data_IF_559738927650
#
_entry.id   IF_559738927650
#
_cell.length_a   1.000
_cell.length_b   1.000
_cell.length_c   1.000
_cell.angle_alpha   90.00
_cell.angle_beta   90.00
_cell.angle_gamma   90.00
#
_symmetry.space_group_name_H-M   'P 1'
#
loop_
_entity.id
_entity.type
_entity.pdbx_description
1 polymer ?
#
# COMPACT_ATOMS: atom_id res chain seq x y z
N UNK A 1 -27.93 65.36 -2.17
CA UNK A 1 -26.54 65.03 -1.96
C UNK A 1 -26.24 63.59 -1.48
N UNK A 2 -26.66 62.98 -2.01
CA UNK A 2 -26.39 61.48 -2.20
C UNK A 2 -25.92 60.41 -3.25
N UNK A 3 -24.34 60.66 -2.76
CA UNK A 3 -23.69 59.19 -3.64
C UNK A 3 -23.75 58.12 -3.15
N UNK A 4 -24.25 57.19 -3.85
CA UNK A 4 -24.37 55.50 -3.96
C UNK A 4 -22.93 55.01 -3.73
N UNK A 5 -22.13 53.84 -3.42
CA UNK A 5 -21.63 53.35 -3.68
C UNK A 5 -21.85 51.61 -2.70
N UNK A 6 -22.89 50.89 -3.79
CA UNK A 6 -22.88 49.70 -3.21
C UNK A 6 -22.32 48.56 -4.62
N UNK A 7 -20.89 48.25 -4.45
CA UNK A 7 -20.92 46.79 -4.76
C UNK A 7 -19.17 46.27 -4.41
N UNK A 8 -19.48 45.84 -2.88
CA UNK A 8 -17.80 44.84 -2.99
C UNK A 8 -18.61 43.62 -3.29
N UNK A 9 -18.39 43.21 -4.97
CA UNK A 9 -17.94 41.90 -5.54
C UNK A 9 -17.32 41.20 -4.72
N UNK A 10 -18.00 39.93 -3.63
CA UNK A 10 -17.01 38.60 -3.42
C UNK A 10 -16.62 38.24 -4.35
N UNK A 11 -15.69 37.78 -4.39
CA UNK A 11 -14.43 36.86 -5.40
C UNK A 11 -15.03 35.74 -4.65
N UNK A 12 -15.77 34.81 -4.86
CA UNK A 12 -15.54 33.49 -4.77
C UNK A 12 -15.74 32.52 -5.33
N UNK A 13 -14.54 31.29 -5.00
CA UNK A 13 -14.37 30.12 -5.65
C UNK A 13 -14.12 30.05 -6.89
N UNK A 14 -13.06 29.41 -7.38
CA UNK A 14 -12.43 28.57 -8.31
C UNK A 14 -10.83 27.30 -7.90
N UNK A 15 -10.66 27.82 -6.63
CA UNK A 15 -9.51 26.92 -6.30
C UNK A 15 -9.43 25.12 -6.60
N UNK A 16 -11.03 24.99 -5.99
CA UNK A 16 -11.03 23.32 -5.94
C UNK A 16 -11.07 22.50 -7.33
N UNK A 17 -11.41 23.50 -8.67
CA UNK A 17 -11.11 22.85 -9.60
C UNK A 17 -10.57 22.72 -10.61
N UNK A 18 -8.94 23.81 -10.15
CA UNK A 18 -8.10 23.74 -11.00
C UNK A 18 -7.07 22.82 -10.38
N UNK A 19 -7.25 22.78 -8.80
CA UNK A 19 -6.36 21.61 -8.09
C UNK A 19 -6.90 20.24 -8.27
N UNK A 20 -8.04 20.47 -8.47
CA UNK A 20 -8.86 18.64 -8.96
C UNK A 20 -8.00 18.51 -10.80
N UNK A 21 -8.25 19.31 -11.50
CA UNK A 21 -7.24 18.86 -13.14
C UNK A 21 -6.03 19.17 -12.84
N UNK A 22 -5.52 19.47 -12.08
CA UNK A 22 -3.85 19.48 -11.76
C UNK A 22 -3.60 17.55 -11.12
N UNK A 23 -4.35 17.21 -9.81
CA UNK A 23 -4.16 15.75 -9.41
C UNK A 23 -4.83 14.64 -10.52
N UNK A 24 -5.93 14.80 -11.34
CA UNK A 24 -5.35 13.82 -12.68
C UNK A 24 -4.63 13.94 -13.46
N UNK A 25 -3.73 15.04 -13.75
CA UNK A 25 -2.52 14.74 -14.81
C UNK A 25 -1.93 14.31 -13.94
N UNK A 26 -1.28 14.89 -12.41
CA UNK A 26 -0.36 13.86 -11.65
C UNK A 26 -0.38 12.41 -11.94
N UNK A 27 -1.40 11.82 -11.84
CA UNK A 27 -2.23 10.77 -11.69
C UNK A 27 -1.59 9.86 -12.72
N UNK A 28 -2.15 11.15 -14.50
CA UNK A 28 -2.03 10.44 -15.50
C UNK A 28 -0.92 10.37 -15.68
N UNK A 29 0.43 11.31 -15.63
CA UNK A 29 2.03 10.91 -15.63
C UNK A 29 2.40 9.94 -14.69
N UNK A 30 1.91 9.72 -13.61
CA UNK A 30 2.89 8.41 -12.84
C UNK A 30 2.28 7.73 -13.59
N UNK A 31 1.26 7.67 -13.61
CA UNK A 31 0.81 6.13 -14.12
C UNK A 31 1.55 5.54 -15.29
N UNK A 32 2.19 6.65 -17.09
CA UNK A 32 2.40 6.45 -17.39
C UNK A 32 4.02 6.16 -17.21
N UNK A 33 4.35 6.99 -16.42
CA UNK A 33 6.07 6.44 -16.01
C UNK A 33 5.98 5.28 -15.56
N UNK A 34 5.03 4.66 -14.55
CA UNK A 34 5.30 3.18 -14.11
C UNK A 34 5.25 2.43 -14.98
N UNK A 35 3.77 2.42 -16.07
CA UNK A 35 3.94 1.48 -17.17
C UNK A 35 4.85 1.00 -17.46
N UNK A 36 6.10 2.30 -18.29
CA UNK A 36 7.57 2.01 -18.56
C UNK A 36 8.66 2.24 -17.65
N UNK A 37 8.53 2.17 -16.41
CA UNK A 37 9.96 2.09 -15.31
C UNK A 37 9.60 1.55 -13.98
N UNK A 38 8.54 0.39 -13.99
CA UNK A 38 8.61 -0.24 -12.94
C UNK A 38 9.48 -1.28 -12.94
N UNK A 39 9.63 -1.47 -11.78
CA UNK A 39 10.93 -2.81 -11.51
C UNK A 39 10.23 -4.28 -11.39
N UNK A 40 10.60 -5.08 -11.63
CA UNK A 40 10.47 -6.17 -11.82
C UNK A 40 10.87 -7.11 -10.42
N UNK A 41 10.26 -7.10 -9.89
CA UNK A 41 9.72 -7.56 -8.26
C UNK A 41 9.09 -8.81 -8.44
N UNK A 42 9.05 -10.14 -7.89
CA UNK A 42 8.86 -11.08 -7.85
C UNK A 42 7.03 -11.54 -6.97
N UNK A 43 6.74 -10.37 -6.41
CA UNK A 43 5.41 -9.92 -5.55
C UNK A 43 4.58 -9.12 -6.38
N UNK A 44 5.24 -8.44 -7.47
CA UNK A 44 4.10 -7.32 -7.93
C UNK A 44 3.88 -8.32 -10.18
N UNK A 45 2.87 -7.72 -10.01
CA UNK A 45 2.29 -8.08 -11.12
C UNK A 45 2.52 -6.88 -12.28
N UNK A 46 3.25 -7.03 -13.39
CA UNK A 46 3.41 -6.00 -14.53
C UNK A 46 2.53 -5.58 -15.07
N UNK A 47 2.62 -4.54 -15.20
CA UNK A 47 1.50 -3.27 -15.79
C UNK A 47 0.50 -4.44 -17.15
N UNK A 48 1.33 -4.83 -18.16
CA UNK A 48 1.30 -5.68 -19.01
C UNK A 48 0.61 -6.88 -19.12
N UNK A 49 0.19 -7.33 -17.57
CA UNK A 49 0.24 -8.58 -16.90
C UNK A 49 -1.58 -7.75 -16.36
N UNK A 50 -1.71 -7.09 -15.79
CA UNK A 50 -2.21 -6.44 -15.04
C UNK A 50 -3.62 -6.47 -16.16
N UNK A 51 -2.78 -5.57 -17.31
CA UNK A 51 -4.01 -5.57 -18.50
C UNK A 51 -4.40 -6.51 -19.53
N UNK A 52 -4.12 -7.41 -19.19
CA UNK A 52 -4.28 -9.08 -19.57
C UNK A 52 -5.46 -9.81 -18.58
N UNK A 53 -5.68 -9.26 -17.43
CA UNK A 53 -6.37 -9.73 -16.60
C UNK A 53 -6.02 -10.70 -15.42
N UNK A 54 -4.35 -10.27 -15.46
CA UNK A 54 -3.63 -11.23 -13.97
C UNK A 54 -4.16 -10.15 -13.15
N UNK A 55 -3.99 -10.96 -12.13
CA UNK A 55 -4.52 -10.33 -10.87
C UNK A 55 -3.51 -10.15 -9.67
N UNK A 56 -3.28 -8.96 -9.08
CA UNK A 56 -2.09 -9.68 -8.25
C UNK A 56 -3.18 -10.95 -6.90
N UNK A 57 -2.41 -11.45 -6.48
CA UNK A 57 -2.87 -12.88 -5.38
C UNK A 57 -2.25 -12.13 -4.22
N UNK A 58 -3.20 -11.75 -2.93
CA UNK A 58 -3.99 -11.49 -1.87
C UNK A 58 -2.45 -12.21 -0.82
N UNK A 59 -2.05 -13.47 -0.74
CA UNK A 59 -1.15 -14.13 -0.06
C UNK A 59 0.06 -13.36 -0.51
N UNK A 60 0.71 -13.23 -2.11
CA UNK A 60 1.81 -13.13 -2.19
C UNK A 60 2.06 -11.31 -1.75
N UNK A 61 1.06 -10.26 -1.96
CA UNK A 61 1.08 -9.01 -1.91
C UNK A 61 1.65 -9.04 -0.27
N UNK A 62 0.31 -9.95 0.52
CA UNK A 62 0.61 -9.69 2.27
C UNK A 62 2.04 -10.26 2.55
N UNK A 63 2.35 -11.19 2.00
CA UNK A 63 3.92 -11.93 2.72
C UNK A 63 4.74 -10.85 2.00
N UNK A 64 4.75 -10.08 0.73
CA UNK A 64 5.48 -9.23 0.69
C UNK A 64 5.43 -7.39 1.50
N UNK A 65 4.52 -7.26 1.72
CA UNK A 65 4.57 -6.26 2.77
C UNK A 65 5.22 -6.35 3.96
N UNK A 66 4.56 -8.01 4.68
CA UNK A 66 5.14 -8.31 6.18
C UNK A 66 6.92 -8.16 5.77
N UNK A 67 7.49 -8.73 4.93
CA UNK A 67 8.69 -9.06 4.39
C UNK A 67 9.26 -7.44 4.33
N UNK A 68 8.99 -6.42 3.57
CA UNK A 68 9.45 -5.36 3.37
C UNK A 68 9.63 -4.54 4.36
N UNK A 69 8.63 -4.76 5.73
CA UNK A 69 9.09 -3.96 6.69
C UNK A 69 10.44 -4.17 7.09
N UNK A 70 11.13 -3.21 7.24
CA UNK A 70 12.16 -2.78 7.89
C UNK A 70 13.26 -3.44 7.04
N UNK A 71 13.04 -4.00 6.01
CA UNK A 71 14.03 -5.09 5.12
C UNK A 71 13.80 -4.60 4.16
N UNK A 72 15.28 -4.55 2.89
CA UNK A 72 15.50 -3.79 2.02
C UNK A 72 15.13 -5.30 0.76
N UNK A 73 14.63 -4.71 -1.02
CA UNK A 73 13.64 -4.75 -1.58
C UNK A 73 14.77 -6.09 -1.98
N UNK A 74 16.08 -5.81 -1.88
CA UNK A 74 17.30 -7.05 -2.22
C UNK A 74 17.32 -8.27 -1.66
N UNK A 75 17.22 -7.93 -0.20
CA UNK A 75 17.31 -8.90 0.78
C UNK A 75 15.91 -9.42 0.41
N UNK A 76 15.01 -8.74 0.54
CA UNK A 76 13.72 -10.04 0.29
C UNK A 76 13.43 -10.71 -0.84
N UNK A 77 13.73 -10.31 -1.78
CA UNK A 77 13.81 -11.25 -3.32
C UNK A 77 14.06 -12.74 -3.21
N UNK A 78 14.91 -13.06 -2.30
CA UNK A 78 14.98 -14.76 -2.29
C UNK A 78 14.45 -15.24 -1.69
N UNK A 79 14.17 -14.31 -0.19
CA UNK A 79 13.39 -14.98 1.06
C UNK A 79 11.82 -15.12 0.45
N UNK A 80 11.50 -14.22 -0.43
CA UNK A 80 9.32 -14.35 -1.02
C UNK A 80 9.76 -15.46 -2.21
N UNK A 81 10.78 -15.86 -2.95
CA UNK A 81 10.99 -16.71 -3.74
C UNK A 81 11.09 -18.03 -2.87
N UNK A 82 11.69 -18.37 -2.41
CA UNK A 82 11.95 -19.57 -1.27
C UNK A 82 10.58 -19.90 -0.24
N UNK A 83 10.03 -18.98 0.43
CA UNK A 83 8.97 -18.50 0.72
C UNK A 83 7.37 -19.38 0.08
N UNK A 84 7.63 -18.89 -0.97
CA UNK A 84 6.48 -19.14 -1.87
C UNK A 84 6.44 -20.66 -3.15
N UNK A 85 7.69 -20.88 -2.97
CA UNK A 85 8.45 -21.68 -3.36
C UNK A 85 8.16 -23.48 -2.48
N UNK A 86 8.15 -22.76 -1.08
CA UNK A 86 7.80 -24.19 0.05
C UNK A 86 6.69 -24.03 0.15
N UNK A 87 5.39 -23.07 0.34
CA UNK A 87 4.34 -22.21 0.86
C UNK A 87 3.82 -21.74 -0.19
N UNK A 88 2.73 -22.23 -0.77
CA UNK A 88 2.78 -21.68 -2.51
C UNK A 88 1.11 -20.90 -2.41
N UNK A 89 0.60 -21.64 -1.00
CA UNK A 89 -0.71 -20.47 -1.08
C UNK A 89 -0.74 -20.23 0.58
N UNK A 90 -1.93 -19.81 1.14
CA UNK A 90 -1.80 -19.62 2.65
C UNK A 90 -2.84 -21.05 3.88
N UNK A 91 -3.32 -21.61 2.99
CA UNK A 91 -3.55 -23.52 3.47
C UNK A 91 -2.31 -23.74 3.93
N UNK A 92 -1.31 -23.74 2.73
CA UNK A 92 0.33 -24.22 2.57
C UNK A 92 0.81 -23.80 3.91
N UNK A 93 1.00 -22.57 3.81
CA UNK A 93 1.64 -21.98 4.98
C UNK A 93 0.75 -22.26 6.59
N UNK A 94 0.02 -21.64 6.70
CA UNK A 94 -1.24 -22.42 8.10
C UNK A 94 -0.73 -23.80 8.11
N UNK A 95 -0.70 -24.68 7.50
CA UNK A 95 -0.69 -25.97 7.71
C UNK A 95 0.97 -26.47 8.12
N UNK A 96 1.52 -25.70 8.03
CA UNK A 96 3.35 -25.85 8.19
C UNK A 96 3.21 -25.71 9.70
N UNK A 97 4.49 -26.33 10.24
CA UNK A 97 5.03 -26.15 11.53
C UNK A 97 5.84 -24.97 11.90
N UNK A 98 4.92 -24.10 13.16
CA UNK A 98 5.87 -22.62 13.23
C UNK A 98 7.34 -22.84 13.50
N UNK A 99 7.41 -23.78 14.00
CA UNK A 99 9.15 -24.08 13.68
C UNK A 99 9.54 -23.25 12.32
N UNK A 100 9.05 -24.24 11.03
CA UNK A 100 9.13 -24.34 10.06
C UNK A 100 9.27 -22.86 9.79
N UNK A 101 8.14 -22.26 9.57
CA UNK A 101 8.38 -20.53 9.46
C UNK A 101 9.50 -19.66 10.21
N UNK A 102 9.61 -20.01 11.26
CA UNK A 102 10.23 -19.20 11.97
C UNK A 102 12.30 -19.78 11.57
N UNK A 103 12.89 -21.02 10.87
CA UNK A 103 13.69 -21.28 10.59
C UNK A 103 13.50 -20.53 8.90
N UNK A 104 12.78 -20.85 7.87
CA UNK A 104 12.63 -20.08 6.56
C UNK A 104 13.14 -18.01 7.03
N UNK A 105 12.44 -17.90 7.83
CA UNK A 105 12.58 -16.23 8.41
C UNK A 105 13.46 -16.13 9.00
N UNK A 106 14.12 -17.01 9.17
CA UNK A 106 15.96 -16.86 9.85
C UNK A 106 16.95 -15.99 8.93
N UNK A 107 17.27 -14.46 9.64
CA UNK A 107 18.06 -13.48 8.81
C UNK A 107 16.88 -12.46 8.44
N UNK A 108 15.85 -12.58 8.17
CA UNK A 108 15.10 -11.48 8.01
C UNK A 108 14.79 -10.81 9.12
N UNK A 109 15.66 -10.69 10.31
CA UNK A 109 15.28 -10.06 11.50
C UNK A 109 13.60 -10.04 11.96
N UNK A 110 13.33 -9.48 13.05
CA UNK A 110 11.99 -8.65 13.72
C UNK A 110 11.36 -10.22 13.82
N UNK A 111 12.07 -11.25 14.39
CA UNK A 111 11.17 -12.23 14.87
C UNK A 111 9.57 -12.30 15.08
N UNK A 112 9.05 -11.03 15.72
CA UNK A 112 7.53 -10.55 15.62
C UNK A 112 7.08 -10.78 14.48
N UNK A 113 7.37 -10.49 13.30
CA UNK A 113 6.76 -10.35 12.15
C UNK A 113 6.75 -12.09 11.71
N UNK A 114 7.68 -12.84 11.72
CA UNK A 114 7.39 -14.56 11.46
C UNK A 114 5.87 -15.05 12.00
N UNK A 115 6.01 -14.73 13.57
CA UNK A 115 5.19 -15.29 14.71
C UNK A 115 3.51 -14.89 14.43
N UNK A 116 3.73 -13.29 13.98
CA UNK A 116 2.92 -12.62 13.38
C UNK A 116 2.08 -13.17 11.96
N UNK A 117 2.90 -13.25 11.07
CA UNK A 117 2.37 -13.93 9.98
C UNK A 117 1.96 -15.87 9.79
N UNK A 118 2.40 -16.28 10.66
CA UNK A 118 2.16 -17.82 11.07
C UNK A 118 0.47 -17.62 11.55
N UNK A 119 0.06 -16.82 12.74
CA UNK A 119 -0.98 -16.82 13.04
C UNK A 119 -1.91 -15.86 12.47
N UNK A 120 -1.43 -15.05 11.39
CA UNK A 120 -2.46 -14.11 10.29
C UNK A 120 -2.85 -15.56 9.45
N UNK A 121 -1.89 -16.56 9.09
CA UNK A 121 -1.95 -17.74 7.98
C UNK A 121 -2.94 -18.88 8.77
N UNK A 122 -2.61 -18.97 9.95
CA UNK A 122 -3.77 -19.54 10.77
C UNK A 122 -5.39 -19.19 10.60
N UNK A 123 -5.36 -18.19 11.32
CA UNK A 123 -6.57 -17.38 11.30
C UNK A 123 -7.40 -17.30 9.78
N UNK A 124 -6.74 -16.72 8.88
CA UNK A 124 -7.20 -16.94 7.00
C UNK A 124 -7.34 -18.17 6.84
N UNK A 125 -6.77 -19.20 6.95
CA UNK A 125 -7.17 -20.73 6.54
C UNK A 125 -8.30 -21.03 7.44
N UNK A 126 -8.51 -20.84 9.04
CA UNK A 126 -9.56 -21.08 9.38
C UNK A 126 -10.87 -20.35 9.07
N UNK A 127 -10.69 -18.99 8.26
CA UNK A 127 -11.73 -18.15 8.40
C UNK A 127 -12.21 -18.72 6.59
N UNK A 128 -11.50 -19.88 6.08
CA UNK A 128 -12.11 -19.97 4.68
C UNK A 128 -10.80 -20.27 3.41
N UNK A 129 -9.96 -19.34 4.06
CA UNK A 129 -8.95 -19.69 3.11
C UNK A 129 -8.88 -17.82 1.91
N UNK A 130 -9.69 -16.87 2.28
CA UNK A 130 -9.91 -16.09 1.84
C UNK A 130 -9.22 -14.37 2.41
N UNK A 131 -8.54 -14.00 1.93
CA UNK A 131 -8.20 -12.44 2.77
C UNK A 131 -9.55 -11.63 2.80
N UNK A 132 -9.76 -10.88 3.60
CA UNK A 132 -10.75 -9.81 3.46
C UNK A 132 -10.26 -8.41 2.35
N UNK A 133 -11.55 -8.24 1.60
CA UNK A 133 -11.26 -7.32 0.62
C UNK A 133 -11.24 -5.99 0.86
N UNK A 134 -11.36 -5.33 2.36
CA UNK A 134 -11.76 -4.66 3.11
C UNK A 134 -10.54 -4.03 3.92
N UNK A 135 -10.23 -3.10 4.00
CA UNK A 135 -9.02 -2.29 4.56
C UNK A 135 -9.52 -2.42 6.41
N UNK A 136 -11.18 -2.60 6.76
CA UNK A 136 -11.38 -2.73 7.96
C UNK A 136 -11.19 -4.49 8.30
N UNK A 137 -11.89 -4.66 7.34
CA UNK A 137 -11.49 -6.67 7.64
C UNK A 137 -10.31 -7.03 7.58
N UNK A 138 -9.04 -6.30 6.81
CA UNK A 138 -7.46 -6.57 6.96
C UNK A 138 -6.99 -6.37 8.34
N UNK A 139 -7.57 -5.35 9.08
CA UNK A 139 -6.45 -4.60 10.03
C UNK A 139 -6.87 -5.71 11.28
N UNK A 140 -8.50 -6.09 11.38
CA UNK A 140 -8.23 -7.59 12.00
C UNK A 140 -7.75 -8.80 11.99
N UNK A 141 -7.07 -8.87 11.39
CA UNK A 141 -5.82 -9.93 11.01
C UNK A 141 -4.37 -9.49 11.81
N UNK A 142 -3.87 -10.59 12.43
CA UNK A 142 -2.49 -10.36 13.08
C UNK A 142 -1.41 -9.83 12.37
N UNK A 143 -0.94 -8.38 13.13
CA UNK A 143 0.37 -8.40 12.52
C UNK A 143 0.05 -7.25 11.41
N UNK A 144 -1.37 -6.78 10.96
CA UNK A 144 -1.75 -5.88 9.76
C UNK A 144 -1.70 -4.68 10.03
N UNK A 145 -1.42 -3.95 10.01
CA UNK A 145 -1.28 -2.29 10.51
C UNK A 145 -2.36 -1.82 9.27
N UNK A 146 -2.10 -0.44 9.36
CA UNK A 146 -3.02 0.48 8.40
C UNK A 146 -2.38 0.63 7.41
N UNK A 147 -0.86 0.93 7.47
CA UNK A 147 -0.09 0.96 6.15
C UNK A 147 -0.56 -0.44 5.15
N UNK A 148 -0.43 -1.68 6.31
CA UNK A 148 -0.47 -2.95 5.38
C UNK A 148 -1.39 -3.06 4.45
N UNK A 149 -3.01 -2.91 5.93
CA UNK A 149 -4.19 -3.32 4.98
C UNK A 149 -4.35 -2.54 3.65
N UNK A 150 -4.25 -1.37 3.85
CA UNK A 150 -4.14 -0.03 2.60
C UNK A 150 -3.31 -0.46 1.60
N UNK A 151 -2.31 -1.22 1.72
CA UNK A 151 -1.62 -1.48 0.50
C UNK A 151 -2.36 -2.88 -0.27
N UNK A 152 -2.40 -3.78 0.76
CA UNK A 152 -3.39 -5.22 0.57
C UNK A 152 -4.79 -4.71 -0.10
N UNK A 153 -5.48 -4.13 0.33
CA UNK A 153 -6.82 -3.34 -0.13
C UNK A 153 -6.50 -2.77 -1.62
N UNK A 154 -5.71 -1.60 -1.85
CA UNK A 154 -5.20 -1.04 -2.96
C UNK A 154 -4.69 -2.25 -4.19
N UNK A 155 -3.43 -2.86 -4.01
CA UNK A 155 -2.51 -3.71 -4.54
C UNK A 155 -3.64 -5.04 -4.99
N UNK A 156 -4.10 -5.31 -3.86
CA UNK A 156 -4.64 -7.02 -4.34
C UNK A 156 -5.90 -6.98 -4.55
N UNK A 157 -6.82 -6.13 -3.98
CA UNK A 157 -8.63 -5.75 -3.95
C UNK A 157 -9.33 -4.80 -4.92
N UNK A 158 -8.18 -3.60 -5.32
CA UNK A 158 -8.48 -2.71 -6.52
C UNK A 158 -8.92 -1.47 -5.59
N UNK A 159 -8.93 -1.59 -4.24
CA UNK A 159 -9.55 -0.73 -3.16
C UNK A 159 -9.06 1.14 -3.37
N UNK A 160 -10.07 1.84 -3.66
CA UNK A 160 -9.81 3.40 -3.38
C UNK A 160 -8.86 3.81 -2.05
N UNK A 161 -7.89 3.19 -1.77
CA UNK A 161 -6.94 3.16 -0.79
C UNK A 161 -5.54 3.65 -0.68
N UNK A 162 -5.36 5.33 0.03
CA UNK A 162 -4.64 5.79 0.15
C UNK A 162 -3.47 4.95 0.95
N UNK A 163 -2.12 4.47 0.86
CA UNK A 163 -0.89 3.96 1.06
C UNK A 163 -0.11 4.76 1.48
N UNK A 164 0.29 5.48 2.51
CA UNK A 164 1.32 6.91 3.18
C UNK A 164 2.16 6.31 4.02
N UNK A 165 3.52 5.91 3.49
CA UNK A 165 4.38 5.89 4.07
C UNK A 165 5.90 6.85 4.06
N UNK A 166 6.76 6.78 4.35
CA UNK A 166 7.57 7.73 3.95
C UNK A 166 8.59 8.28 2.54
N UNK A 167 7.90 7.49 1.69
CA UNK A 167 8.16 7.72 -0.22
C UNK A 167 7.42 8.87 -0.10
N UNK A 168 6.11 7.78 -0.01
CA UNK A 168 4.82 8.72 -0.35
C UNK A 168 5.00 10.30 0.17
N UNK A 169 5.01 10.45 1.38
CA UNK A 169 5.51 11.81 2.03
C UNK A 169 5.94 12.51 1.71
N UNK A 170 7.76 11.59 1.16
CA UNK A 170 8.43 12.63 0.55
C UNK A 170 8.12 12.97 -0.83
N UNK A 171 7.46 12.59 -1.30
CA UNK A 171 7.09 13.10 -2.79
C UNK A 171 5.70 14.33 -2.66
N UNK A 172 5.05 13.74 -1.96
CA UNK A 172 3.47 14.42 -2.16
C UNK A 172 4.31 15.80 -0.79
N UNK A 173 5.40 16.23 -0.16
CA UNK A 173 5.42 17.07 0.52
C UNK A 173 6.28 17.65 -0.25
N UNK A 174 6.89 17.53 -1.64
CA UNK A 174 7.77 18.39 -2.70
C UNK A 174 7.05 18.52 -3.65
N UNK A 175 6.02 17.90 -4.07
CA UNK A 175 4.95 18.05 -5.08
C UNK A 175 3.94 19.28 -4.80
N UNK A 176 3.59 19.08 -3.52
CA UNK A 176 2.65 20.44 -3.15
C UNK A 176 3.23 21.69 -2.10
N UNK A 177 4.80 21.44 -2.21
CA UNK A 177 5.34 22.65 -1.44
C UNK A 177 4.90 22.32 -0.29
N UNK A 178 4.53 20.99 0.83
CA UNK A 178 4.60 21.22 2.07
C UNK A 178 5.17 21.66 2.77
N UNK A 179 5.40 22.98 3.41
CA UNK A 179 6.53 23.36 4.39
C UNK A 179 6.67 22.74 5.72
N UNK A 180 5.39 21.91 6.33
CA UNK A 180 4.69 21.46 7.50
C UNK A 180 6.34 20.48 7.50
N UNK A 181 6.54 20.53 9.05
CA UNK A 181 8.07 19.39 9.22
C UNK A 181 7.16 18.08 8.93
N UNK A 182 8.02 17.22 8.40
CA UNK A 182 7.53 15.78 8.08
C UNK A 182 6.31 15.00 9.55
N UNK A 183 7.01 15.00 10.51
CA UNK A 183 6.71 14.54 11.59
C UNK A 183 4.99 15.08 11.92
N UNK A 184 4.81 16.27 11.42
CA UNK A 184 3.40 16.75 11.82
C UNK A 184 2.61 16.87 10.67
N UNK A 185 2.96 16.49 9.40
CA UNK A 185 2.62 16.88 8.14
C UNK A 185 1.27 15.96 7.23
N UNK A 186 1.45 14.49 8.54
CA UNK A 186 0.71 13.57 7.38
C UNK A 186 -0.97 13.99 7.63
N UNK A 187 -1.46 14.73 8.33
CA UNK A 187 -2.88 15.02 7.75
C UNK A 187 -2.94 16.16 6.78
N UNK A 188 -1.79 17.27 6.32
CA UNK A 188 -1.97 17.78 5.10
C UNK A 188 -1.61 17.28 3.93
N UNK A 189 -0.59 15.66 4.04
CA UNK A 189 -0.41 14.81 3.00
C UNK A 189 -1.54 14.28 2.35
N UNK A 190 -2.13 13.51 3.63
CA UNK A 190 -3.74 12.83 3.44
C UNK A 190 -4.66 13.92 2.61
N UNK A 191 -4.80 14.85 2.90
CA UNK A 191 -5.93 15.78 2.03
C UNK A 191 -5.39 15.57 0.14
N UNK A 192 -4.15 15.71 0.36
CA UNK A 192 -3.89 15.09 -1.61
C UNK A 192 -4.01 13.68 -1.79
N UNK A 193 -3.69 13.09 -1.27
CA UNK A 193 -3.37 11.30 -1.87
C UNK A 193 -5.15 10.59 -1.61
N UNK A 194 -5.91 10.99 -0.55
CA UNK A 194 -7.40 10.60 -0.15
C UNK A 194 -8.15 11.35 -1.04
#
# INVERSE_FOLDING_TARGET
MALHDQTRKTASCDSGKAASRDSGEIASRLLAWYDGHHRDLPWRIAPRELARGIRPDPYRVWLSEVMLQQTTVEAVKSYFRAFVEKWPDIEALAASPTEDVMKAWAGLGYYSRARNLKACADLVARQGGRFPDTQAGLRELPGIGAYTAAAIAAIAFDQPAAVVDGNVERVVSRLFSIVTPLSEAKSDIRTYVE
#
